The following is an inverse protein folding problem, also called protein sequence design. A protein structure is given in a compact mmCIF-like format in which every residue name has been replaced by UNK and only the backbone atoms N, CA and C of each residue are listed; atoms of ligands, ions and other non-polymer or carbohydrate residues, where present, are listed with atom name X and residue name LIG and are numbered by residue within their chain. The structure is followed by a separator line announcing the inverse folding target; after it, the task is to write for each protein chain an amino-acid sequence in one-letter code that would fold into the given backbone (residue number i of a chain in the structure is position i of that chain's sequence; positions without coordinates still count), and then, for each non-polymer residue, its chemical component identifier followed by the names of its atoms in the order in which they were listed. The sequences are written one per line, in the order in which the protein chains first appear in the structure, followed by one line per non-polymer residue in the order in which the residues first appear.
data_IF_389784490606
#
_entry.id   IF_389784490606
#
_cell.length_a   1.000
_cell.length_b   1.000
_cell.length_c   1.000
_cell.angle_alpha   90.00
_cell.angle_beta   90.00
_cell.angle_gamma   90.00
#
_symmetry.space_group_name_H-M   'P 1'
#
loop_
_entity.id
_entity.type
_entity.pdbx_description
1 polymer ?
#
# COMPACT_ATOMS: atom_id res chain seq x y z
N UNK A 1 -15.81 17.38 3.33
CA UNK A 1 -15.36 16.40 2.71
C UNK A 1 -14.27 15.83 3.02
N UNK A 2 -12.90 16.69 3.10
CA UNK A 2 -11.64 16.79 3.53
C UNK A 2 -11.92 15.86 5.04
N UNK A 3 -12.19 16.84 6.15
CA UNK A 3 -12.34 16.56 7.38
C UNK A 3 -13.06 15.40 7.75
N UNK A 4 -14.15 14.60 6.84
CA UNK A 4 -14.77 13.28 7.14
C UNK A 4 -13.28 12.27 6.83
N UNK A 5 -12.94 12.59 5.72
CA UNK A 5 -11.74 10.71 5.05
C UNK A 5 -10.83 11.45 6.11
N UNK A 6 -10.26 12.58 7.26
CA UNK A 6 -9.42 12.56 7.95
C UNK A 6 -9.75 11.41 8.97
N UNK A 7 -11.06 11.98 9.38
CA UNK A 7 -11.62 10.87 10.76
C UNK A 7 -12.11 9.31 10.30
N UNK A 8 -12.16 8.75 9.13
CA UNK A 8 -12.58 7.89 8.51
C UNK A 8 -11.42 7.11 7.99
N UNK A 9 -10.09 7.76 7.86
CA UNK A 9 -8.67 7.20 7.37
C UNK A 9 -8.38 6.93 9.24
N UNK A 10 -8.38 7.57 10.09
CA UNK A 10 -8.26 7.65 11.85
C UNK A 10 -8.65 5.90 12.24
N UNK A 11 -10.04 6.02 11.84
CA UNK A 11 -10.60 4.87 12.46
C UNK A 11 -10.25 3.38 11.87
N UNK A 12 -10.34 3.55 10.39
CA UNK A 12 -9.65 2.81 9.44
C UNK A 12 -8.24 2.18 10.18
N UNK A 13 -7.26 3.18 10.47
CA UNK A 13 -6.48 2.88 10.78
C UNK A 13 -6.30 1.88 12.08
N UNK A 14 -7.40 2.27 12.96
CA UNK A 14 -7.45 2.06 14.40
C UNK A 14 -7.99 0.19 14.20
N UNK A 15 -8.66 0.05 13.42
CA UNK A 15 -9.77 -0.93 12.97
C UNK A 15 -8.67 -2.61 12.70
N UNK A 16 -7.70 -1.50 11.28
CA UNK A 16 -6.12 -2.17 11.19
C UNK A 16 -5.45 -2.90 12.10
N UNK A 17 -4.84 -2.26 13.36
CA UNK A 17 -4.24 -2.38 13.96
C UNK A 17 -4.61 -3.44 14.99
N UNK A 18 -5.98 -3.26 15.51
CA UNK A 18 -6.80 -3.96 16.63
C UNK A 18 -7.04 -5.16 15.92
N UNK A 19 -7.43 -5.98 14.50
CA UNK A 19 -7.27 -6.89 13.85
C UNK A 19 -6.50 -8.48 14.14
N UNK A 20 -5.19 -7.19 14.00
CA UNK A 20 -4.17 -8.48 13.90
C UNK A 20 -4.17 -8.82 15.63
N UNK A 21 -4.22 -7.87 16.71
CA UNK A 21 -4.60 -8.29 17.88
C UNK A 21 -5.23 -9.26 18.30
N UNK A 22 -6.39 -8.74 17.83
CA UNK A 22 -8.00 -9.50 17.94
C UNK A 22 -7.66 -11.00 17.48
N UNK A 23 -7.16 -11.08 16.07
CA UNK A 23 -7.21 -12.70 16.06
C UNK A 23 -5.84 -13.56 16.39
N UNK A 24 -5.22 -12.86 16.88
CA UNK A 24 -4.00 -13.68 17.81
C UNK A 24 -4.60 -14.20 19.11
N UNK A 25 -5.48 -13.06 19.00
CA UNK A 25 -5.50 -13.56 20.89
C UNK A 25 -6.71 -14.88 20.69
N UNK A 26 -7.48 -14.37 19.53
CA UNK A 26 -8.85 -15.89 19.36
C UNK A 26 -8.04 -17.16 18.82
N UNK A 27 -7.44 -17.41 18.19
CA UNK A 27 -6.99 -18.35 17.43
C UNK A 27 -5.08 -18.61 17.97
N UNK A 28 -5.12 -20.16 18.36
CA UNK A 28 -3.94 -20.53 18.68
C UNK A 28 -2.74 -20.36 17.29
N UNK A 29 -1.54 -20.74 17.47
CA UNK A 29 -0.43 -19.94 15.96
C UNK A 29 -0.53 -20.90 15.14
N UNK A 30 -0.85 -22.54 14.80
CA UNK A 30 -1.47 -23.10 13.82
C UNK A 30 -3.02 -22.68 13.06
N UNK A 31 -4.09 -22.06 13.61
CA UNK A 31 -5.43 -21.59 12.84
C UNK A 31 -4.74 -19.78 12.74
N UNK A 32 -4.11 -19.09 13.76
CA UNK A 32 -4.03 -18.00 13.21
C UNK A 32 -3.03 -17.78 11.82
N UNK A 33 -2.51 -18.49 11.49
CA UNK A 33 -2.06 -18.11 9.69
C UNK A 33 -2.99 -18.64 9.00
N UNK A 34 -3.85 -19.20 9.43
CA UNK A 34 -4.65 -19.84 8.44
C UNK A 34 -6.30 -18.64 7.74
N UNK A 35 -6.03 -18.17 9.27
CA UNK A 35 -6.96 -16.96 9.62
C UNK A 35 -6.75 -15.95 9.29
N UNK A 36 -5.91 -15.04 8.62
CA UNK A 36 -4.83 -14.46 8.51
C UNK A 36 -4.72 -14.74 6.97
N UNK A 37 -4.96 -15.57 6.54
CA UNK A 37 -4.51 -15.80 4.89
C UNK A 37 -5.83 -15.29 4.44
N UNK A 38 -7.35 -15.42 5.17
CA UNK A 38 -8.74 -14.87 4.90
C UNK A 38 -8.70 -13.74 4.69
N UNK A 39 -8.10 -13.21 5.96
CA UNK A 39 -8.13 -11.73 5.80
C UNK A 39 -7.53 -11.20 4.48
N UNK A 40 -5.99 -11.41 4.20
CA UNK A 40 -5.04 -11.04 3.07
C UNK A 40 -5.91 -11.65 1.67
N UNK A 41 -6.89 -12.11 2.14
CA UNK A 41 -7.56 -13.30 0.34
C UNK A 41 -8.70 -11.81 0.67
N UNK A 42 -9.70 -11.34 1.29
CA UNK A 42 -10.61 -10.37 1.42
C UNK A 42 -9.40 -9.20 0.90
N UNK A 43 -8.95 -8.77 2.06
CA UNK A 43 -8.10 -7.30 1.25
C UNK A 43 -7.57 -7.72 0.24
N UNK A 44 -7.22 -8.47 0.17
CA UNK A 44 -7.01 -8.36 -1.80
C UNK A 44 -8.00 -8.37 -2.96
N UNK A 45 -9.38 -9.54 -2.40
CA UNK A 45 -10.14 -8.97 -3.77
C UNK A 45 -11.09 -7.41 -3.32
N UNK A 46 -10.80 -7.09 -2.38
CA UNK A 46 -11.77 -5.52 -1.85
C UNK A 46 -11.53 -4.81 -2.90
N UNK A 47 -10.11 -4.43 -3.25
CA UNK A 47 -9.51 -3.45 -3.72
C UNK A 47 -10.07 -3.61 -5.46
N UNK A 48 -10.01 -5.25 -5.94
CA UNK A 48 -10.73 -5.65 -7.15
C UNK A 48 -12.23 -5.24 -7.68
N UNK A 49 -12.97 -5.30 -6.84
CA UNK A 49 -14.40 -5.37 -6.78
C UNK A 49 -14.72 -3.99 -6.48
N UNK A 50 -14.23 -3.43 -5.86
CA UNK A 50 -14.27 -1.48 -5.44
C UNK A 50 -14.69 -0.72 -6.44
N UNK A 51 -13.91 -1.10 -7.80
CA UNK A 51 -13.71 -0.22 -8.47
C UNK A 51 -15.27 -0.39 -9.77
N UNK A 52 -15.09 -2.13 -9.51
CA UNK A 52 -16.54 -2.29 -10.62
C UNK A 52 -17.66 -2.46 -10.08
N UNK A 53 -18.22 -2.37 -8.75
CA UNK A 53 -19.18 -2.49 -7.71
C UNK A 53 -19.57 -0.17 -7.80
N UNK A 54 -18.29 0.36 -7.57
CA UNK A 54 -18.51 1.73 -7.99
C UNK A 54 -19.11 2.59 -9.31
N UNK A 55 -18.26 1.95 -10.29
CA UNK A 55 -19.03 1.84 -11.27
C UNK A 55 -20.02 1.57 -11.80
N UNK A 56 -20.82 0.47 -11.04
CA UNK A 56 -22.29 -0.15 -11.78
C UNK A 56 -22.89 1.06 -10.83
N UNK A 57 -22.72 1.28 -9.28
CA UNK A 57 -23.32 2.53 -8.75
C UNK A 57 -23.43 3.62 -9.28
N UNK A 58 -22.28 4.17 -10.18
CA UNK A 58 -22.58 5.31 -11.06
C UNK A 58 -23.02 5.32 -11.96
N UNK A 59 -23.75 4.51 -12.81
CA UNK A 59 -24.18 4.19 -13.35
C UNK A 59 -25.76 4.67 -13.39
N UNK A 60 -26.48 4.02 -12.04
CA UNK A 60 -27.66 3.64 -11.81
C UNK A 60 -28.34 4.71 -10.75
N UNK A 61 -27.08 5.21 -10.27
CA UNK A 61 -27.65 6.03 -9.16
C UNK A 61 -26.23 7.13 -8.82
N UNK A 62 -26.42 8.37 -8.10
CA UNK A 62 -25.48 9.47 -7.56
C UNK A 62 -24.02 8.96 -6.86
N UNK A 63 -23.08 10.10 -6.74
CA UNK A 63 -21.89 9.47 -6.04
C UNK A 63 -22.07 9.34 -4.51
N UNK A 64 -22.65 9.59 -4.59
CA UNK A 64 -23.73 10.07 -2.54
C UNK A 64 -23.69 8.28 -2.28
N UNK A 65 -24.43 7.57 -2.94
CA UNK A 65 -24.86 6.05 -2.69
C UNK A 65 -23.55 5.36 -2.37
N UNK A 66 -22.72 5.76 -2.42
CA UNK A 66 -20.99 4.83 -2.39
C UNK A 66 -20.82 5.53 -1.45
N UNK A 67 -20.79 6.63 -0.15
CA UNK A 67 -21.00 6.52 0.89
C UNK A 67 -22.03 5.93 2.04
N UNK A 68 -23.20 5.95 1.26
CA UNK A 68 -24.34 5.41 1.88
C UNK A 68 -24.03 3.97 1.99
N UNK A 69 -24.05 3.12 1.17
CA UNK A 69 -23.50 2.12 1.39
C UNK A 69 -22.11 1.38 2.26
N UNK A 70 -21.14 2.33 1.68
CA UNK A 70 -20.04 2.78 2.71
C UNK A 70 -20.44 2.53 4.29
N UNK A 71 -21.01 3.81 4.45
CA UNK A 71 -21.53 3.95 6.15
C UNK A 71 -22.61 2.56 6.30
N UNK A 72 -23.70 1.80 5.76
CA UNK A 72 -24.28 0.81 6.01
C UNK A 72 -23.30 -0.62 6.30
N UNK A 73 -22.65 -0.68 5.56
CA UNK A 73 -21.42 -1.77 5.47
C UNK A 73 -20.50 -1.55 7.43
N UNK A 74 -20.56 -0.46 7.28
CA UNK A 74 -19.80 -0.09 8.78
C UNK A 74 -20.51 -0.23 9.76
N UNK A 75 -21.37 0.38 9.75
CA UNK A 75 -22.47 0.28 10.75
C UNK A 75 -22.68 -1.74 10.88
N UNK A 76 -23.14 -2.24 10.07
CA UNK A 76 -23.14 -3.51 10.28
C UNK A 76 -21.98 -4.03 10.86
N UNK A 77 -20.61 -4.02 10.15
CA UNK A 77 -19.48 -4.62 10.91
C UNK A 77 -19.12 -3.87 12.14
N UNK A 78 -20.03 -3.07 13.10
CA UNK A 78 -19.42 -2.64 14.20
C UNK A 78 -20.60 -2.97 15.08
N UNK A 79 -21.59 -3.22 14.68
CA UNK A 79 -22.81 -3.97 15.15
C UNK A 79 -22.60 -5.49 15.55
N UNK A 80 -21.91 -6.47 14.42
CA UNK A 80 -21.35 -7.53 14.14
C UNK A 80 -20.36 -7.64 15.23
N UNK A 81 -19.39 -6.61 15.31
CA UNK A 81 -18.49 -6.98 16.28
C UNK A 81 -18.72 -6.55 17.63
N UNK A 82 -19.95 -5.52 18.15
CA UNK A 82 -20.43 -5.02 19.36
C UNK A 82 -21.09 -6.60 20.21
N UNK A 83 -21.79 -7.15 19.58
CA UNK A 83 -22.72 -8.19 19.84
C UNK A 83 -22.12 -9.71 19.82
N UNK A 84 -21.51 -9.98 18.78
CA UNK A 84 -20.74 -11.31 18.80
C UNK A 84 -19.19 -11.52 18.98
N UNK A 85 -18.63 -10.24 19.42
CA UNK A 85 -17.22 -10.63 19.51
C UNK A 85 -16.92 -9.99 21.12
N UNK A 86 -16.42 -10.61 22.59
CA UNK A 86 -15.87 -10.43 23.66
C UNK A 86 -14.61 -9.73 23.97
N UNK A 87 -14.66 -9.15 24.31
CA UNK A 87 -13.45 -8.60 25.14
C UNK A 87 -12.21 -9.50 25.37
N UNK A 88 -11.42 -9.55 24.57
CA UNK A 88 -10.32 -11.07 24.23
C UNK A 88 -8.64 -10.25 25.67
N UNK A 89 -8.90 -9.57 25.81
CA UNK A 89 -7.74 -8.91 26.88
C UNK A 89 -8.07 -8.89 28.22
N UNK A 90 -7.78 -9.88 29.07
CA UNK A 90 -7.88 -10.02 30.37
C UNK A 90 -7.23 -8.43 31.18
N UNK A 91 -8.19 -7.87 32.24
CA UNK A 91 -7.85 -7.25 32.83
C UNK A 91 -6.28 -6.55 33.70
N UNK A 92 -6.03 -8.13 33.96
CA UNK A 92 -4.73 -8.19 34.47
C UNK A 92 -3.60 -7.87 33.43
N UNK A 93 -3.89 -8.51 32.14
CA UNK A 93 -2.80 -8.47 30.89
C UNK A 93 -2.77 -6.67 30.75
N UNK A 94 -3.91 -5.78 30.92
CA UNK A 94 -3.99 -4.72 30.65
C UNK A 94 -2.71 -3.75 31.49
N UNK A 95 -2.09 -3.53 30.34
CA UNK A 95 -0.55 -2.11 30.80
C UNK A 95 -0.79 -1.21 30.58
N UNK A 96 -0.37 -0.09 31.26
CA UNK A 96 -0.69 1.39 31.06
C UNK A 96 0.03 1.77 30.11
N UNK A 97 -0.87 2.78 29.22
CA UNK A 97 -0.01 3.58 28.33
C UNK A 97 0.66 4.08 28.63
N UNK A 98 2.15 3.91 28.10
CA UNK A 98 3.43 5.04 28.72
C UNK A 98 3.87 5.74 27.40
N UNK A 99 3.29 6.99 27.01
CA UNK A 99 3.67 7.55 26.28
C UNK A 99 5.16 7.91 25.74
N UNK A 100 5.89 8.01 26.80
CA UNK A 100 7.76 8.15 27.08
C UNK A 100 8.43 7.09 26.61
N UNK A 101 7.65 5.45 26.92
CA UNK A 101 8.52 4.35 25.93
C UNK A 101 8.38 4.26 24.69
N UNK A 102 6.60 4.74 24.29
CA UNK A 102 6.22 4.71 22.90
C UNK A 102 7.35 5.65 22.10
N UNK A 103 7.43 6.87 22.61
CA UNK A 103 8.26 7.90 21.99
C UNK A 103 10.05 7.56 21.47
N UNK A 104 10.21 7.00 23.01
CA UNK A 104 11.51 6.13 22.93
C UNK A 104 11.60 5.46 22.10
N UNK A 105 10.97 4.37 21.68
CA UNK A 105 11.15 3.60 20.63
C UNK A 105 10.57 4.43 19.29
N UNK A 106 10.02 4.94 18.85
CA UNK A 106 10.60 5.53 17.99
C UNK A 106 11.44 6.48 17.32
N UNK A 107 11.99 7.01 18.09
CA UNK A 107 13.15 7.69 18.16
C UNK A 107 14.45 7.03 17.73
N UNK A 108 14.38 5.59 18.60
CA UNK A 108 15.40 4.26 18.06
C UNK A 108 15.10 3.88 16.66
N UNK A 109 14.06 3.88 16.21
CA UNK A 109 13.93 3.49 14.57
C UNK A 109 13.73 4.83 14.22
N UNK A 110 13.90 6.06 14.17
CA UNK A 110 14.69 7.37 13.68
C UNK A 110 15.86 7.22 13.37
N UNK A 111 16.48 7.13 14.74
CA UNK A 111 18.19 6.60 14.77
C UNK A 111 18.57 5.78 13.57
N UNK A 112 18.40 4.68 13.15
CA UNK A 112 18.56 3.83 12.68
C UNK A 112 18.35 3.89 11.44
N UNK A 113 19.46 4.59 11.01
CA UNK A 113 19.34 4.69 9.01
C UNK A 113 19.36 4.12 8.17
N UNK A 114 19.58 2.77 8.34
CA UNK A 114 19.02 1.63 7.45
C UNK A 114 18.00 1.23 7.51
N UNK A 115 17.34 0.71 8.87
CA UNK A 115 16.01 0.57 8.48
C UNK A 115 14.88 1.56 8.21
N UNK A 116 14.94 3.01 8.48
CA UNK A 116 14.62 4.38 8.05
C UNK A 116 14.52 4.21 6.21
N UNK A 117 15.81 3.91 6.10
CA UNK A 117 16.29 4.28 4.49
C UNK A 117 15.22 2.85 4.13
N UNK A 118 15.01 1.54 4.45
CA UNK A 118 14.21 0.49 3.89
C UNK A 118 12.93 0.82 3.96
N UNK A 119 12.22 1.75 5.39
CA UNK A 119 10.96 1.98 5.28
C UNK A 119 10.60 3.48 3.99
N UNK A 120 11.51 4.23 4.33
CA UNK A 120 11.30 4.99 3.09
C UNK A 120 11.57 4.85 1.42
N UNK A 121 12.34 3.78 1.66
CA UNK A 121 12.11 3.08 -0.11
C UNK A 121 10.96 2.40 -0.38
N UNK A 122 10.51 1.62 0.58
CA UNK A 122 8.86 1.08 0.66
C UNK A 122 7.69 2.13 0.67
N UNK A 123 8.22 3.26 1.26
CA UNK A 123 7.30 4.11 1.21
C UNK A 123 6.96 5.01 0.14
N UNK A 124 8.73 5.18 -0.31
CA UNK A 124 8.31 5.89 -2.10
C UNK A 124 7.66 4.64 -2.97
N UNK A 125 8.01 3.63 -3.03
CA UNK A 125 7.32 2.27 -3.54
C UNK A 125 5.75 2.48 -3.93
N UNK A 126 5.29 2.48 -2.65
CA UNK A 126 3.84 2.70 -2.95
C UNK A 126 3.54 4.23 -3.00
N UNK A 127 4.27 5.32 -2.77
CA UNK A 127 3.78 6.43 -3.29
C UNK A 127 3.64 6.34 -4.95
N UNK A 128 4.50 5.98 -5.69
CA UNK A 128 4.47 5.49 -6.94
C UNK A 128 3.10 4.89 -7.72
N UNK A 129 2.25 4.20 -6.65
CA UNK A 129 0.97 3.56 -6.55
C UNK A 129 0.17 4.50 -6.65
N UNK A 130 0.36 5.16 -5.63
CA UNK A 130 -0.45 6.60 -5.36
C UNK A 130 -0.70 7.62 -6.56
N UNK A 131 0.47 7.41 -6.92
CA UNK A 131 0.30 8.60 -8.26
C UNK A 131 -0.78 8.11 -9.29
N UNK A 132 -0.26 6.82 -9.74
CA UNK A 132 -1.52 6.14 -10.46
C UNK A 132 -3.05 6.04 -9.94
N UNK A 133 -3.23 6.18 -8.74
CA UNK A 133 -4.47 6.09 -7.84
C UNK A 133 -4.96 7.37 -8.09
N UNK A 134 -4.16 8.54 -8.23
CA UNK A 134 -4.57 9.73 -7.79
C UNK A 134 -4.75 10.41 -9.46
N UNK A 135 -3.76 9.82 -10.65
CA UNK A 135 -4.07 10.71 -11.54
C UNK A 135 -4.20 9.80 -12.45
N UNK A 136 -4.18 7.98 -12.54
CA UNK A 136 -5.05 7.46 -13.27
C UNK A 136 -6.17 7.23 -13.99
N UNK A 137 -7.12 7.35 -13.34
CA UNK A 137 -8.62 8.16 -14.39
C UNK A 137 -8.70 8.92 -14.81
N UNK A 138 -8.02 10.18 -14.63
CA UNK A 138 -7.63 10.98 -15.84
C UNK A 138 -6.44 11.12 -16.57
N UNK A 139 -5.89 10.52 -16.53
CA UNK A 139 -4.85 9.95 -17.81
C UNK A 139 -5.46 8.76 -18.53
N UNK A 140 -6.44 7.66 -18.08
CA UNK A 140 -6.90 7.42 -19.18
C UNK A 140 -8.23 7.78 -19.62
N UNK A 141 -8.61 8.13 -18.89
CA UNK A 141 -10.41 8.53 -19.20
C UNK A 141 -10.33 9.57 -20.16
N UNK A 142 -9.84 10.98 -19.77
CA UNK A 142 -9.93 12.00 -20.29
C UNK A 142 -9.17 12.09 -21.55
N UNK A 143 -7.34 12.27 -20.84
CA UNK A 143 -6.48 12.29 -22.04
C UNK A 143 -6.29 11.30 -23.14
N UNK A 144 -6.35 9.45 -23.04
CA UNK A 144 -6.59 8.38 -23.69
C UNK A 144 -8.12 7.64 -24.00
N UNK A 145 -9.34 8.74 -23.90
CA UNK A 145 -10.56 8.56 -24.14
C UNK A 145 -10.88 6.57 -23.98
N UNK A 146 -10.86 6.72 -22.78
CA UNK A 146 -11.09 5.23 -22.48
C UNK A 146 -12.67 5.37 -21.79
N UNK A 147 -13.68 5.12 -22.09
CA UNK A 147 -14.88 4.86 -21.73
C UNK A 147 -14.74 4.60 -20.31
N UNK A 148 -15.44 5.27 -18.94
CA UNK A 148 -15.44 4.88 -18.17
C UNK A 148 -15.30 3.85 -17.28
N UNK A 149 -16.67 3.27 -17.98
CA UNK A 149 -17.09 2.12 -17.40
C UNK A 149 -15.92 0.79 -18.10
N UNK A 150 -15.27 0.94 -19.25
CA UNK A 150 -13.84 0.02 -19.41
C UNK A 150 -12.68 0.45 -18.44
N UNK A 151 -12.99 1.85 -17.69
CA UNK A 151 -11.67 2.16 -16.52
C UNK A 151 -10.99 0.76 -15.65
N UNK A 152 -11.96 0.14 -15.09
CA UNK A 152 -12.36 -0.94 -14.03
C UNK A 152 -11.27 -2.26 -14.67
N UNK A 153 -11.57 -2.57 -15.81
CA UNK A 153 -10.53 -3.83 -16.62
C UNK A 153 -9.04 -3.18 -16.53
N UNK A 154 -8.32 -2.19 -16.36
CA UNK A 154 -7.20 -1.38 -16.63
C UNK A 154 -6.84 -1.70 -14.89
N UNK A 155 -7.48 -1.26 -14.52
CA UNK A 155 -7.71 -1.43 -12.80
C UNK A 155 -7.42 -2.82 -12.09
N UNK A 156 -8.19 -3.52 -12.66
CA UNK A 156 -8.09 -5.31 -12.81
C UNK A 156 -7.09 -5.28 -13.23
N UNK A 157 -6.27 -5.20 -14.57
CA UNK A 157 -5.01 -5.34 -15.10
C UNK A 157 -4.33 -5.23 -13.63
N UNK A 158 -3.23 -4.23 -13.17
CA UNK A 158 -3.02 -4.23 -12.36
C UNK A 158 -3.05 -5.06 -10.52
N UNK A 159 -4.41 -5.64 -10.59
CA UNK A 159 -4.59 -6.65 -9.71
C UNK A 159 -3.69 -8.04 -10.50
N UNK A 160 -4.03 -8.42 -11.19
CA UNK A 160 -3.71 -9.52 -11.58
C UNK A 160 -2.41 -9.32 -11.69
N UNK A 161 -1.42 -8.19 -12.29
CA UNK A 161 -0.08 -8.23 -11.46
C UNK A 161 0.12 -8.35 -10.61
N UNK A 162 -0.23 -7.69 -9.63
CA UNK A 162 0.04 -7.82 -8.23
C UNK A 162 -0.19 -9.30 -7.43
N UNK A 163 -0.97 -9.97 -7.78
CA UNK A 163 -1.43 -11.19 -7.46
C UNK A 163 -0.26 -12.45 -8.10
N UNK A 164 0.37 -12.15 -9.73
CA UNK A 164 1.03 -12.86 -10.64
C UNK A 164 2.64 -12.68 -9.55
N UNK A 165 2.49 -11.21 -9.26
CA UNK A 165 3.92 -10.77 -8.63
C UNK A 165 3.89 -11.27 -7.08
N UNK A 166 3.02 -11.67 -6.28
CA UNK A 166 2.71 -11.97 -4.80
C UNK A 166 3.05 -13.57 -5.04
N UNK A 167 2.47 -14.31 -6.07
CA UNK A 167 2.89 -15.90 -6.12
C UNK A 167 4.54 -15.54 -6.58
N UNK A 168 4.95 -15.36 -7.52
CA UNK A 168 6.58 -15.23 -7.56
C UNK A 168 6.90 -15.18 -6.54
N UNK A 169 6.99 -13.78 -5.84
CA UNK A 169 7.59 -13.84 -4.28
C UNK A 169 7.51 -15.12 -3.46
N UNK A 170 6.40 -15.78 -3.33
CA UNK A 170 6.34 -16.30 -2.34
C UNK A 170 6.74 -17.29 -2.54
N UNK A 171 7.13 -18.17 -3.66
CA UNK A 171 7.53 -19.41 -4.38
C UNK A 171 9.19 -19.20 -4.17
N UNK A 172 9.80 -17.62 -4.23
CA UNK A 172 11.13 -17.60 -4.72
C UNK A 172 11.81 -16.73 -3.43
N UNK A 173 11.55 -16.26 -2.24
CA UNK A 173 11.50 -15.70 -1.16
C UNK A 173 12.46 -16.52 -0.33
N UNK A 174 12.15 -17.68 -0.40
CA UNK A 174 12.77 -18.68 0.57
C UNK A 174 14.43 -19.20 -0.40
N UNK A 175 14.11 -18.73 -0.94
CA UNK A 175 15.62 -19.11 -2.24
C UNK A 175 16.24 -18.24 -1.98
N UNK A 176 16.06 -17.31 -2.33
CA UNK A 176 16.73 -15.78 -2.74
C UNK A 176 16.89 -14.65 -1.99
N UNK A 177 15.85 -14.72 -0.37
CA UNK A 177 15.89 -13.75 1.04
C UNK A 177 14.86 -12.81 0.49
N UNK A 178 14.60 -12.25 1.52
CA UNK A 178 13.62 -11.17 1.77
C UNK A 178 14.37 -9.88 1.04
N UNK A 179 15.41 -9.84 1.11
CA UNK A 179 16.18 -8.46 1.56
C UNK A 179 17.02 -8.65 -0.47
N UNK A 180 16.84 -9.61 -0.97
CA UNK A 180 17.13 -9.64 -2.42
C UNK A 180 15.83 -9.53 -3.37
N UNK A 181 14.60 -10.58 -3.03
CA UNK A 181 13.92 -10.10 -3.29
C UNK A 181 12.60 -8.59 -3.18
N UNK A 182 13.46 -7.93 -1.96
CA UNK A 182 12.89 -6.56 -1.88
C UNK A 182 13.46 -5.45 -2.96
N UNK A 183 14.93 -5.33 -3.06
CA UNK A 183 15.97 -4.97 -4.21
C UNK A 183 15.24 -5.56 -5.46
N UNK A 184 15.36 -6.82 -5.98
CA UNK A 184 14.71 -7.45 -7.35
C UNK A 184 13.11 -6.46 -7.47
N UNK A 185 12.50 -5.98 -6.65
CA UNK A 185 11.04 -5.72 -6.83
C UNK A 185 11.53 -3.75 -7.20
N UNK A 186 12.36 -3.32 -6.43
CA UNK A 186 12.56 -1.81 -6.82
C UNK A 186 12.90 -1.68 -8.05
N UNK A 187 14.27 -2.62 -8.49
CA UNK A 187 14.58 -2.78 -9.69
C UNK A 187 13.92 -2.58 -10.75
N UNK A 188 12.68 -3.75 -11.03
CA UNK A 188 12.08 -3.92 -11.90
C UNK A 188 10.84 -2.98 -12.12
N UNK A 189 10.99 -1.96 -10.36
CA UNK A 189 9.85 -0.65 -10.37
C UNK A 189 10.36 0.34 -11.26
N UNK A 190 11.79 0.60 -10.77
CA UNK A 190 12.66 1.83 -11.63
C UNK A 190 12.86 1.24 -13.12
N UNK A 191 12.95 -0.03 -13.60
CA UNK A 191 12.79 -0.13 -14.91
C UNK A 191 11.63 0.21 -15.54
N UNK A 192 10.36 -0.49 -15.26
CA UNK A 192 8.74 0.03 -15.58
C UNK A 192 8.77 1.54 -15.06
N UNK A 193 9.13 2.36 -14.51
CA UNK A 193 9.32 3.71 -14.46
C UNK A 193 9.95 4.84 -16.17
N UNK A 194 11.07 3.76 -15.71
CA UNK A 194 12.44 4.38 -17.00
C UNK A 194 11.88 4.16 -18.49
N UNK A 195 10.83 2.81 -18.38
CA UNK A 195 9.72 2.19 -19.56
C UNK A 195 9.35 3.43 -19.99
N UNK A 196 8.17 3.61 -19.47
CA UNK A 196 7.08 4.95 -19.18
C UNK A 196 7.52 6.11 -19.50
N UNK A 197 8.44 6.89 -19.18
CA UNK A 197 9.13 7.88 -19.76
C UNK A 197 9.45 7.64 -20.74
N UNK A 198 10.70 6.69 -21.76
CA UNK A 198 10.86 5.98 -22.73
C UNK A 198 9.61 6.23 -23.71
N UNK A 199 8.66 5.68 -22.95
CA UNK A 199 7.47 5.36 -24.40
C UNK A 199 6.80 6.95 -24.49
N UNK A 200 6.58 7.79 -23.41
CA UNK A 200 5.97 8.81 -23.37
C UNK A 200 6.97 9.26 -24.73
N UNK A 201 8.21 9.25 -24.47
CA UNK A 201 9.13 10.01 -25.41
C UNK A 201 9.22 9.46 -26.86
N UNK A 202 9.19 8.54 -27.05
CA UNK A 202 8.94 7.72 -28.03
C UNK A 202 7.20 8.00 -28.66
N UNK A 203 6.61 7.80 -28.17
CA UNK A 203 5.20 8.13 -28.29
C UNK A 203 4.71 6.67 -29.04
N UNK A 204 4.93 5.64 -27.96
CA UNK A 204 4.95 4.19 -28.12
C UNK A 204 3.50 3.97 -27.92
N UNK A 205 2.57 4.69 -27.86
CA UNK A 205 1.32 4.58 -27.07
C UNK A 205 0.53 4.37 -25.98
N UNK A 206 -0.41 4.49 -26.21
CA UNK A 206 -1.02 3.82 -24.70
C UNK A 206 -1.22 2.16 -23.78
N UNK A 207 -0.80 1.28 -24.46
CA UNK A 207 -0.65 0.18 -24.30
C UNK A 207 0.63 0.02 -23.44
N UNK A 208 1.52 1.04 -24.07
CA UNK A 208 3.14 0.69 -23.55
C UNK A 208 3.12 1.00 -22.21
N UNK A 209 2.25 2.42 -21.83
CA UNK A 209 2.05 3.25 -20.44
C UNK A 209 1.31 2.37 -19.15
N UNK A 210 0.45 1.02 -19.74
CA UNK A 210 -0.50 0.36 -19.43
C UNK A 210 0.04 -0.45 -18.56
N UNK A 211 1.22 -1.36 -19.41
CA UNK A 211 2.08 -2.43 -19.08
C UNK A 211 2.74 -1.66 -18.33
N UNK A 212 3.29 -1.00 -18.39
CA UNK A 212 4.40 0.28 -17.62
C UNK A 212 3.89 0.21 -15.69
N UNK A 213 2.87 0.89 -15.83
CA UNK A 213 1.94 0.69 -15.20
C UNK A 213 1.67 -0.59 -14.10
N UNK A 214 1.27 -1.37 -15.16
CA UNK A 214 0.88 -2.69 -14.66
C UNK A 214 1.96 -3.57 -13.70
N UNK A 215 2.58 -3.58 -14.17
CA UNK A 215 4.14 -3.98 -14.06
C UNK A 215 4.94 -3.39 -12.69
N UNK A 216 4.87 -2.11 -12.92
CA UNK A 216 4.77 -1.03 -11.47
C UNK A 216 4.25 -1.47 -10.15
N UNK A 217 3.38 -1.14 -10.28
CA UNK A 217 1.87 -1.33 -9.26
C UNK A 217 2.02 -2.96 -8.89
N UNK A 218 2.45 -3.92 -9.94
CA UNK A 218 2.16 -5.64 -9.67
C UNK A 218 3.26 -5.90 -8.75
N UNK A 219 4.36 -5.53 -8.85
CA UNK A 219 5.47 -5.33 -7.73
C UNK A 219 5.58 -4.76 -6.57
N UNK A 220 4.58 -3.68 -6.28
CA UNK A 220 4.48 -2.98 -4.81
C UNK A 220 4.13 -4.27 -3.56
N UNK A 221 3.06 -5.21 -3.45
CA UNK A 221 3.04 -5.95 -3.11
C UNK A 221 4.49 -7.10 -2.48
N UNK A 222 5.73 -7.17 -3.38
CA UNK A 222 6.97 -7.93 -2.96
C UNK A 222 7.67 -7.28 -2.56
N UNK A 223 7.72 -5.82 -2.71
CA UNK A 223 8.36 -5.14 -2.07
C UNK A 223 8.15 -4.55 -0.71
N UNK A 224 6.56 -4.26 -0.45
CA UNK A 224 5.83 -4.24 1.09
C UNK A 224 6.41 -5.46 1.75
N UNK A 225 5.93 -6.64 1.35
CA UNK A 225 5.82 -7.85 2.40
C UNK A 225 7.90 -7.81 2.62
N UNK A 226 8.22 -7.79 1.70
CA UNK A 226 10.12 -7.88 2.20
C UNK A 226 10.57 -6.73 2.84
N UNK A 227 10.51 -5.81 2.30
CA UNK A 227 10.86 -4.66 3.69
C UNK A 227 10.17 -4.81 4.64
N UNK A 228 8.72 -5.49 5.20
CA UNK A 228 8.61 -5.71 6.10
C UNK A 228 9.18 -6.41 7.06
N UNK A 229 9.60 -7.79 6.25
CA UNK A 229 10.39 -8.68 6.71
C UNK A 229 11.75 -8.35 7.18
N UNK A 230 12.19 -7.34 6.51
CA UNK A 230 13.49 -7.37 6.50
C UNK A 230 13.70 -6.04 7.72
N UNK A 231 12.58 -5.26 7.87
CA UNK A 231 12.16 -4.60 8.94
C UNK A 231 12.58 -5.04 10.25
N UNK A 232 11.60 -6.05 10.39
CA UNK A 232 11.08 -6.63 11.78
C UNK A 232 12.10 -7.89 12.10
N UNK A 233 13.07 -8.29 11.26
CA UNK A 233 14.55 -9.41 11.75
C UNK A 233 15.01 -8.20 12.34
N UNK A 234 15.61 -6.87 11.75
CA UNK A 234 16.49 -6.20 12.89
C UNK A 234 15.57 -5.52 14.64
N UNK A 235 14.55 -5.57 13.82
CA UNK A 235 13.68 -5.05 15.58
C UNK A 235 12.69 -6.20 15.97
N UNK A 236 12.96 -7.37 15.97
CA UNK A 236 11.97 -8.59 17.12
C UNK A 236 11.40 -7.87 17.68
N UNK A 237 11.92 -7.30 19.19
CA UNK A 237 10.76 -7.24 20.14
C UNK A 237 10.33 -5.50 19.72
N UNK A 238 10.30 -4.75 18.73
CA UNK A 238 9.82 -3.77 18.80
C UNK A 238 8.32 -3.90 17.54
N UNK A 239 8.11 -5.05 16.95
CA UNK A 239 7.55 -5.23 15.40
C UNK A 239 6.39 -4.66 15.75
N UNK A 240 5.90 -3.70 16.96
CA UNK A 240 4.12 -3.09 16.81
C UNK A 240 5.05 -1.78 16.26
N UNK A 241 5.64 -1.29 16.72
CA UNK A 241 6.19 -0.03 16.77
C UNK A 241 6.73 -0.03 15.59
N UNK A 242 7.83 -0.60 14.83
CA UNK A 242 8.23 -1.07 13.65
C UNK A 242 7.61 -0.63 12.37
N UNK A 243 6.50 -1.68 12.50
CA UNK A 243 5.42 -1.85 11.73
C UNK A 243 3.88 -0.78 11.32
N UNK A 244 3.64 0.07 12.55
CA UNK A 244 3.32 1.14 12.63
C UNK A 244 3.79 2.66 11.87
N UNK A 245 5.38 2.32 11.75
CA UNK A 245 6.23 3.75 11.59
C UNK A 245 6.46 3.45 9.79
N UNK A 246 6.56 2.04 9.51
CA UNK A 246 6.67 1.51 7.97
C UNK A 246 5.26 1.86 7.35
N UNK A 247 4.06 1.60 8.47
CA UNK A 247 2.94 2.21 7.70
C UNK A 247 2.33 3.51 7.62
N UNK A 248 3.06 4.38 8.68
CA UNK A 248 2.87 5.74 8.28
C UNK A 248 3.64 6.38 7.49
N UNK A 249 5.17 6.21 6.83
CA UNK A 249 5.96 6.37 5.90
C UNK A 249 5.20 6.32 4.77
N UNK A 250 4.90 4.56 4.44
CA UNK A 250 3.81 4.13 3.28
C UNK A 250 2.65 5.29 3.15
N UNK A 251 1.98 5.26 3.87
CA UNK A 251 0.67 6.20 3.16
C UNK A 251 1.15 7.43 3.26
N UNK A 252 1.84 7.94 4.56
CA UNK A 252 2.13 9.43 4.74
C UNK A 252 2.90 9.82 3.61
N UNK A 253 3.68 9.37 2.70
CA UNK A 253 4.54 9.51 1.59
C UNK A 253 3.33 9.51 -0.11
N UNK A 254 2.53 8.54 0.05
CA UNK A 254 1.50 8.25 -0.47
C UNK A 254 0.24 9.26 -0.75
N UNK A 255 -0.15 10.04 0.46
CA UNK A 255 -0.51 10.88 0.72
C UNK A 255 -0.17 12.49 0.18
N UNK A 256 1.47 12.89 0.42
CA UNK A 256 1.96 13.61 0.59
C UNK A 256 2.15 13.56 -1.71
N UNK A 257 2.82 12.80 -2.07
CA UNK A 257 2.67 12.57 -3.17
C UNK A 257 1.20 12.68 -4.23
N UNK A 258 0.70 12.24 -3.64
CA UNK A 258 -0.90 12.36 -4.96
C UNK A 258 -1.61 13.88 -4.41
N UNK A 259 -0.87 14.48 -2.96
CA UNK A 259 -1.63 15.73 -2.88
C UNK A 259 -1.32 16.86 -3.93
N UNK A 260 0.48 16.50 -3.65
CA UNK A 260 1.36 16.92 -4.59
C UNK A 260 0.90 17.21 -5.70
N UNK A 261 0.72 16.04 -6.43
CA UNK A 261 0.27 15.57 -7.95
C UNK A 261 -1.38 16.40 -8.64
N UNK A 262 -2.22 16.37 -7.09
CA UNK A 262 -3.40 16.81 -7.62
C UNK A 262 -3.46 18.67 -7.80
N UNK A 263 -2.13 18.98 -7.03
CA UNK A 263 -2.37 20.81 -8.00
C UNK A 263 -1.55 21.03 -8.89
N UNK A 264 -1.05 19.67 -9.66
CA UNK A 264 -0.49 19.71 -11.14
C UNK A 264 -2.01 19.64 -12.15
N UNK A 265 -1.66 20.79 -13.00
CA UNK A 265 -2.29 20.69 -14.29
C UNK A 265 -2.73 19.34 -15.33
N UNK A 266 -3.41 18.56 -15.38
CA UNK A 266 -3.44 17.45 -16.11
C UNK A 266 -3.59 17.91 -17.45
N UNK A 267 -2.62 18.60 -18.60
CA UNK A 267 -3.03 18.77 -20.01
C UNK A 267 -2.72 17.06 -20.74
N UNK A 268 -1.73 16.37 -19.84
CA UNK A 268 -0.96 14.97 -20.65
C UNK A 268 -0.96 13.93 -19.48
N UNK A 269 -0.20 13.22 -19.74
CA UNK A 269 0.04 11.96 -18.66
C UNK A 269 1.51 12.53 -18.13
N UNK A 270 2.25 13.49 -18.52
CA UNK A 270 3.46 13.62 -17.88
C UNK A 270 3.72 13.77 -16.49
N UNK A 271 2.51 14.45 -15.91
CA UNK A 271 2.64 14.65 -14.08
C UNK A 271 2.66 13.03 -13.46
N UNK A 272 1.73 12.12 -13.89
CA UNK A 272 1.91 10.86 -13.41
C UNK A 272 3.13 10.47 -13.70
N UNK A 273 3.58 10.49 -15.00
CA UNK A 273 5.05 9.52 -14.95
C UNK A 273 6.19 9.92 -14.55
N UNK A 274 6.23 11.02 -14.26
CA UNK A 274 7.53 12.15 -13.79
C UNK A 274 6.91 12.11 -12.73
N UNK A 275 5.59 11.99 -11.59
CA UNK A 275 5.52 11.57 -10.67
C UNK A 275 5.87 9.81 -9.69
N UNK A 276 5.96 8.83 -10.56
CA UNK A 276 6.28 7.56 -10.43
C UNK A 276 7.63 7.30 -10.86
N UNK A 277 7.88 7.88 -11.29
CA UNK A 277 9.91 8.36 -11.80
C UNK A 277 10.33 8.79 -10.98
N UNK A 278 9.86 9.66 -10.36
CA UNK A 278 10.68 10.68 -8.99
C UNK A 278 10.36 9.23 -8.18
N UNK A 279 9.43 8.57 -7.75
CA UNK A 279 9.10 7.55 -6.22
C UNK A 279 9.73 6.45 -6.84
N UNK A 280 10.14 6.08 -8.00
CA UNK A 280 11.23 4.98 -8.34
C UNK A 280 12.46 5.22 -8.10
N UNK A 281 12.87 6.27 -8.63
CA UNK A 281 14.15 6.66 -8.14
C UNK A 281 14.56 6.90 -6.63
N UNK A 282 13.74 7.65 -5.83
CA UNK A 282 13.93 7.63 -4.64
C UNK A 282 14.25 6.38 -4.14
N UNK A 283 13.41 5.59 -3.85
CA UNK A 283 12.91 4.29 -3.29
C UNK A 283 14.33 2.91 -3.60
N UNK A 284 14.65 3.37 -4.73
CA UNK A 284 15.93 2.50 -5.45
C UNK A 284 17.57 3.32 -4.35
N UNK A 285 17.46 4.67 -4.41
CA UNK A 285 18.61 5.41 -4.02
C UNK A 285 18.29 4.95 -2.11
N UNK A 286 17.26 5.27 -1.81
CA UNK A 286 17.41 4.68 -0.21
C UNK A 286 17.91 3.40 -0.23
N UNK A 287 17.57 2.55 -1.10
CA UNK A 287 17.79 0.81 -0.52
C UNK A 287 19.06 0.93 -0.87
N UNK A 288 19.89 1.62 -1.92
CA UNK A 288 21.30 1.85 -2.40
C UNK A 288 22.17 2.19 -1.11
N UNK A 289 21.12 3.51 -0.52
CA UNK A 289 21.59 4.04 1.01
C UNK A 289 22.15 3.02 1.90
N UNK A 290 20.95 2.29 2.25
CA UNK A 290 21.21 1.32 3.18
C UNK A 290 21.75 0.00 3.08
N UNK A 291 22.25 -0.03 1.79
CA UNK A 291 22.85 -1.27 1.45
C UNK A 291 24.63 -1.04 1.73
N UNK A 292 24.70 0.07 1.88
CA UNK A 292 26.63 0.37 2.24
C UNK A 292 27.36 -0.18 3.38
N UNK A 293 27.88 -0.26 2.99
CA UNK A 293 28.37 -0.98 4.57
C UNK A 293 28.85 -0.13 5.56
N UNK A 294 28.68 -0.17 6.60
CA UNK A 294 28.84 0.40 7.70
C UNK A 294 30.98 0.97 7.76
N UNK A 295 31.22 1.53 7.21
CA UNK A 295 33.05 2.33 7.35
C UNK A 295 32.81 2.40 9.31
N UNK A 296 33.09 0.87 9.31
CA UNK A 296 34.15 0.98 10.49
C UNK A 296 35.08 2.12 11.30
#
# INVERSE_FOLDING_TARGET
LIVMRFFHGLAAAAASVVINALMRDIYPKEEFSRMMSFVMLVTTIAPLMAPIVGGWVLVWLSWHYIFWILALAAILASAMIFFLIKETLPPERRQPFHIRTTIGNFAALFRHKRVLSYMLASGFSFAGMFSFLSAGPFVYIEINHVAPENFGYYFALNIVFLFVMTIFNSRFVRRIGALNMFRSGLWIQFIMAAWMVISALLGLGFWSLVVGVAAFVGCVSMVSSNAMAVILDEFPHMAGTASSLAGTFRFGIGAIVGALLSLATFNSAWPMIWSIAFCATSSILFCLYASRPKKR
#
